data_IF_228660152060
#
_entry.id   IF_228660152060
#
_cell.length_a   1.000
_cell.length_b   1.000
_cell.length_c   1.000
_cell.angle_alpha   90.00
_cell.angle_beta   90.00
_cell.angle_gamma   90.00
#
_symmetry.space_group_name_H-M   'P 1'
#
loop_
_entity.id
_entity.type
_entity.pdbx_description
1 polymer ?
#
# COMPACT_ATOMS: atom_id res chain seq x y z
N UNK A 1 40.25 46.26 7.07
CA UNK A 1 40.87 45.22 6.88
C UNK A 1 41.34 44.15 7.32
N UNK A 2 41.92 43.96 8.29
CA UNK A 2 42.54 43.04 9.09
C UNK A 2 41.67 42.11 9.99
N UNK A 3 39.97 42.44 10.07
CA UNK A 3 39.24 41.75 10.70
C UNK A 3 38.29 40.38 9.89
N UNK A 4 38.93 40.90 8.36
CA UNK A 4 38.30 39.87 7.31
C UNK A 4 39.50 38.72 7.10
N UNK A 5 40.68 38.90 7.39
CA UNK A 5 42.12 37.92 6.91
C UNK A 5 42.00 37.29 8.18
N UNK A 6 41.55 37.41 9.44
CA UNK A 6 41.68 36.20 10.00
C UNK A 6 40.17 35.53 10.88
N UNK A 7 39.30 35.60 9.93
CA UNK A 7 38.27 34.93 10.19
C UNK A 7 38.65 33.80 8.62
N UNK A 8 39.38 34.45 7.34
CA UNK A 8 39.61 33.29 6.35
C UNK A 8 40.86 32.97 7.13
N UNK A 9 41.67 33.14 7.96
CA UNK A 9 42.51 32.54 8.74
C UNK A 9 41.88 30.95 9.31
N UNK A 10 40.75 30.83 10.55
CA UNK A 10 40.56 30.56 11.16
C UNK A 10 39.62 29.21 10.38
N UNK A 11 39.07 29.73 8.61
CA UNK A 11 38.11 29.12 8.07
C UNK A 11 39.51 27.86 7.60
N UNK A 12 40.67 28.75 7.18
CA UNK A 12 41.64 27.76 6.20
C UNK A 12 42.00 26.55 7.26
N UNK A 13 42.40 26.92 8.89
CA UNK A 13 42.86 26.27 9.70
C UNK A 13 42.28 24.93 9.74
N UNK A 14 40.49 25.60 10.08
CA UNK A 14 39.29 24.59 10.30
C UNK A 14 39.58 23.88 9.45
N UNK A 15 40.01 24.02 7.92
CA UNK A 15 39.96 22.82 6.85
C UNK A 15 41.20 21.71 6.36
N UNK A 16 42.03 21.98 7.42
CA UNK A 16 43.78 21.76 7.46
C UNK A 16 43.22 20.59 8.52
N UNK A 17 42.49 20.93 9.32
CA UNK A 17 42.30 20.33 10.86
C UNK A 17 40.61 19.15 10.58
N UNK A 18 40.33 19.16 9.30
CA UNK A 18 39.34 18.21 9.02
C UNK A 18 40.07 16.74 8.90
N UNK A 19 39.40 15.71 9.57
CA UNK A 19 39.97 14.19 9.51
C UNK A 19 40.34 14.01 7.93
N UNK A 20 41.67 13.46 7.57
CA UNK A 20 41.92 13.27 6.15
C UNK A 20 41.98 14.08 5.49
N UNK A 21 42.05 15.57 5.74
CA UNK A 21 42.08 16.61 5.13
C UNK A 21 43.14 16.64 3.58
N UNK A 22 44.31 16.03 3.86
CA UNK A 22 45.03 15.55 2.63
C UNK A 22 43.86 14.77 1.47
N UNK A 23 43.27 14.19 1.76
CA UNK A 23 42.32 13.74 1.05
C UNK A 23 41.64 14.51 0.19
N UNK A 24 41.61 15.43 0.59
CA UNK A 24 40.14 16.44 -0.24
C UNK A 24 41.06 17.14 -1.91
N UNK A 25 40.09 17.60 -2.94
CA UNK A 25 40.42 18.20 -3.54
C UNK A 25 41.67 19.27 -3.81
N UNK A 26 42.96 18.74 -4.43
CA UNK A 26 44.26 19.38 -4.63
C UNK A 26 44.06 21.07 -4.68
N UNK A 27 42.82 21.42 -5.07
CA UNK A 27 42.28 22.85 -5.28
C UNK A 27 42.55 23.97 -3.85
N UNK A 28 41.58 22.59 -3.33
CA UNK A 28 41.14 23.52 -1.86
C UNK A 28 42.33 23.17 -0.84
N UNK A 29 42.92 22.53 -1.06
CA UNK A 29 44.19 21.86 0.03
C UNK A 29 45.22 22.82 -0.58
N UNK A 30 45.78 23.45 -1.76
CA UNK A 30 46.57 24.63 -1.91
C UNK A 30 45.76 25.35 -1.74
N UNK A 31 44.73 26.39 -2.43
CA UNK A 31 44.52 27.51 -1.42
C UNK A 31 44.18 27.47 0.45
N UNK A 32 44.24 26.83 0.78
CA UNK A 32 44.22 26.46 2.20
C UNK A 32 45.83 26.77 3.00
N UNK A 33 46.55 26.01 2.08
CA UNK A 33 47.69 26.07 2.24
C UNK A 33 48.57 27.28 2.21
N UNK A 34 47.78 28.43 1.26
CA UNK A 34 48.20 29.50 0.90
C UNK A 34 48.09 30.62 1.70
N UNK A 35 46.59 30.57 1.94
CA UNK A 35 46.28 31.28 2.91
C UNK A 35 46.93 30.99 4.19
N UNK A 36 47.44 30.05 4.77
CA UNK A 36 47.75 30.31 6.04
C UNK A 36 49.19 30.80 5.76
N UNK A 37 50.31 30.61 4.45
CA UNK A 37 51.21 30.96 4.02
C UNK A 37 51.29 32.43 3.72
N UNK A 38 50.59 33.24 3.64
CA UNK A 38 50.43 34.40 3.27
C UNK A 38 50.86 35.24 4.17
N UNK A 39 49.94 34.53 5.59
CA UNK A 39 49.95 35.67 6.88
C UNK A 39 50.63 35.31 7.80
N UNK A 40 51.98 34.01 7.35
CA UNK A 40 53.03 33.81 8.38
C UNK A 40 53.59 32.77 7.82
N UNK A 41 54.86 34.09 7.15
CA UNK A 41 55.83 33.39 5.79
C UNK A 41 57.20 32.63 6.20
N UNK A 42 57.18 32.38 7.68
CA UNK A 42 58.55 31.54 8.57
C UNK A 42 58.06 30.44 9.52
N UNK A 43 56.83 30.35 9.69
CA UNK A 43 56.27 29.45 10.82
C UNK A 43 54.41 28.52 9.85
N UNK A 44 54.20 29.10 8.96
CA UNK A 44 52.88 28.67 8.29
C UNK A 44 52.54 27.41 7.82
N UNK A 45 53.90 27.21 6.89
CA UNK A 45 54.52 25.84 6.14
C UNK A 45 54.47 24.98 7.02
N UNK A 46 55.15 24.93 8.38
CA UNK A 46 55.53 24.01 9.38
C UNK A 46 54.15 23.75 10.27
N UNK A 47 53.68 24.45 10.04
CA UNK A 47 52.21 24.86 11.45
C UNK A 47 51.42 24.07 9.78
N UNK A 48 50.92 24.25 8.75
CA UNK A 48 49.88 23.51 7.74
C UNK A 48 50.56 22.22 7.79
N UNK A 49 51.69 21.95 7.87
CA UNK A 49 52.28 20.25 7.55
C UNK A 49 52.24 19.62 8.87
N UNK A 50 52.17 20.27 10.50
CA UNK A 50 51.94 19.26 11.65
C UNK A 50 50.64 19.37 11.81
N UNK A 51 49.60 20.31 11.60
CA UNK A 51 48.17 20.07 11.11
C UNK A 51 47.50 18.89 10.09
N UNK A 52 48.40 18.98 9.16
CA UNK A 52 47.79 17.94 8.14
C UNK A 52 48.62 16.39 8.21
N UNK A 53 49.60 16.29 9.18
CA UNK A 53 50.15 15.24 10.15
C UNK A 53 49.25 14.61 10.72
N UNK A 54 48.68 15.93 11.95
CA UNK A 54 47.79 15.42 13.05
C UNK A 54 46.93 14.97 12.83
N UNK A 55 45.90 15.24 11.42
CA UNK A 55 44.88 15.06 11.40
C UNK A 55 44.47 13.94 9.86
N UNK A 56 45.55 13.24 9.54
CA UNK A 56 45.81 12.07 8.74
C UNK A 56 45.46 10.79 9.47
N UNK A 57 44.81 10.09 9.25
CA UNK A 57 43.86 8.91 9.85
C UNK A 57 44.23 7.77 8.61
N UNK A 58 44.36 7.94 7.47
CA UNK A 58 44.63 7.02 6.08
C UNK A 58 43.73 6.37 6.53
N UNK A 59 43.00 6.06 6.82
CA UNK A 59 41.58 5.10 6.70
C UNK A 59 41.12 4.65 5.62
N UNK A 60 40.85 5.52 4.29
CA UNK A 60 40.96 5.65 2.71
C UNK A 60 41.79 4.39 2.57
N UNK A 61 43.41 4.81 2.57
CA UNK A 61 44.28 4.50 1.72
C UNK A 61 44.77 3.02 2.08
N UNK A 62 44.53 2.64 3.80
CA UNK A 62 44.29 1.25 4.54
C UNK A 62 43.26 0.04 3.82
N UNK A 63 41.99 1.13 3.84
CA UNK A 63 40.77 0.50 2.67
C UNK A 63 41.48 0.07 1.67
N UNK A 64 42.01 1.06 0.70
CA UNK A 64 42.64 0.77 -0.34
C UNK A 64 43.66 -0.41 -0.93
N UNK A 65 44.31 -0.53 0.19
CA UNK A 65 45.25 -1.67 0.33
C UNK A 65 44.67 -2.81 0.91
N UNK A 66 43.76 -2.78 1.96
CA UNK A 66 43.28 -4.17 2.30
C UNK A 66 42.55 -4.44 0.86
N UNK A 67 41.67 -3.84 0.18
CA UNK A 67 40.94 -4.01 -0.72
C UNK A 67 41.64 -4.42 -2.48
N UNK A 68 43.25 -4.21 -2.24
CA UNK A 68 44.08 -4.85 -3.10
C UNK A 68 44.49 -5.95 -2.94
N UNK A 69 44.83 -5.97 -1.66
CA UNK A 69 45.27 -7.43 -1.05
C UNK A 69 43.62 -8.57 -1.62
N UNK A 70 42.54 -8.64 -1.11
CA UNK A 70 41.58 -9.10 -1.12
C UNK A 70 41.34 -9.57 -2.73
N UNK A 71 41.92 -8.58 -3.13
CA UNK A 71 41.38 -9.15 -4.65
C UNK A 71 43.14 -10.11 -5.07
N UNK A 72 43.95 -10.05 -4.35
CA UNK A 72 44.60 -11.18 -4.29
C UNK A 72 44.70 -11.80 -3.81
N UNK A 73 44.19 -12.64 -2.90
CA UNK A 73 43.70 -13.52 -2.07
C UNK A 73 42.35 -14.39 -2.85
N UNK A 74 41.37 -13.49 -2.97
CA UNK A 74 39.91 -14.09 -3.74
C UNK A 74 40.41 -13.85 -5.53
N UNK A 75 40.16 -15.22 -6.29
CA UNK A 75 40.25 -14.64 -7.66
C UNK A 75 39.80 -14.40 -8.17
N UNK A 76 38.47 -13.91 -7.44
CA UNK A 76 37.79 -12.89 -8.34
C UNK A 76 37.40 -11.83 -7.64
N UNK A 77 37.80 -10.62 -8.24
CA UNK A 77 38.07 -8.75 -8.14
C UNK A 77 36.57 -8.69 -7.52
N UNK A 78 35.35 -9.75 -8.39
CA UNK A 78 33.70 -9.15 -8.38
C UNK A 78 33.85 -8.90 -6.61
N UNK A 79 33.89 -10.47 -6.24
CA UNK A 79 33.54 -11.00 -4.83
C UNK A 79 33.98 -10.22 -3.82
N UNK A 80 35.62 -9.72 -4.13
CA UNK A 80 36.26 -8.35 -2.75
C UNK A 80 35.42 -7.50 -2.99
N UNK A 81 34.70 -7.04 -4.39
CA UNK A 81 34.20 -5.59 -3.92
C UNK A 81 32.73 -6.18 -3.82
N UNK A 82 32.06 -7.20 -3.51
CA UNK A 82 30.69 -7.53 -2.92
C UNK A 82 30.85 -7.58 -1.55
N UNK A 83 32.27 -8.06 -0.96
CA UNK A 83 32.48 -8.05 0.43
C UNK A 83 32.45 -7.00 1.68
N UNK A 84 33.29 -6.01 0.58
CA UNK A 84 33.40 -4.63 0.75
C UNK A 84 31.95 -3.44 0.66
N UNK A 85 31.52 -4.22 -0.47
CA UNK A 85 30.01 -3.72 -0.69
C UNK A 85 29.40 -3.75 0.61
N UNK A 86 29.48 -5.31 1.25
CA UNK A 86 28.04 -5.55 1.86
C UNK A 86 28.63 -4.50 3.65
N UNK A 87 30.16 -4.72 3.69
CA UNK A 87 30.81 -4.32 5.16
C UNK A 87 30.08 -2.65 5.01
N UNK A 88 30.55 -2.02 4.34
CA UNK A 88 29.85 -0.76 4.11
C UNK A 88 28.39 -0.36 4.16
N UNK A 89 27.69 -1.12 3.70
CA UNK A 89 26.31 -1.27 3.45
C UNK A 89 25.80 -1.35 5.19
N UNK A 90 26.31 -2.52 5.73
CA UNK A 90 26.03 -2.71 7.12
C UNK A 90 26.36 -1.60 7.85
N UNK A 91 27.68 -1.02 7.77
CA UNK A 91 27.84 -0.08 8.87
C UNK A 91 27.28 1.66 8.19
N UNK A 92 26.71 1.77 7.19
CA UNK A 92 25.75 3.01 7.33
C UNK A 92 24.24 2.19 7.67
N UNK A 93 23.93 1.19 7.35
CA UNK A 93 22.44 1.14 8.69
C UNK A 93 22.68 0.86 9.76
N UNK A 94 24.23 0.63 10.58
CA UNK A 94 24.05 0.36 11.84
C UNK A 94 24.49 2.25 12.46
N UNK A 95 24.93 3.24 11.68
CA UNK A 95 25.78 4.34 12.03
C UNK A 95 24.94 5.44 11.39
N UNK A 96 23.74 5.29 10.59
CA UNK A 96 23.48 6.49 9.75
C UNK A 96 22.85 7.38 10.90
N UNK A 97 23.36 8.69 10.23
CA UNK A 97 22.74 10.02 11.37
C UNK A 97 22.09 11.19 10.26
N UNK A 98 21.09 11.10 10.05
CA UNK A 98 19.86 12.05 9.92
C UNK A 98 20.58 13.15 9.71
N UNK A 99 21.31 14.09 10.48
CA UNK A 99 21.72 15.11 11.03
C UNK A 99 22.47 15.57 9.78
N UNK A 100 23.34 14.59 9.78
CA UNK A 100 24.36 15.05 8.54
C UNK A 100 24.10 14.89 7.11
N UNK A 101 23.06 13.83 6.85
CA UNK A 101 22.50 13.61 5.66
C UNK A 101 21.83 14.84 4.71
N UNK A 102 21.11 15.98 6.20
CA UNK A 102 20.54 17.08 5.74
C UNK A 102 21.41 18.17 5.50
N UNK A 103 23.17 18.28 5.85
CA UNK A 103 23.96 18.76 5.54
C UNK A 103 24.23 18.61 4.44
N UNK A 104 24.04 17.66 3.46
CA UNK A 104 24.11 17.48 2.20
C UNK A 104 23.37 18.35 1.51
N UNK A 105 22.04 18.42 1.66
CA UNK A 105 21.12 19.47 0.42
C UNK A 105 21.00 20.97 0.92
N UNK A 106 22.16 21.51 1.82
CA UNK A 106 22.35 22.86 2.04
C UNK A 106 22.34 23.37 0.00
N UNK A 107 22.06 24.80 0.02
CA UNK A 107 22.34 25.07 -1.45
C UNK A 107 23.38 25.09 -1.98
N UNK A 108 24.58 25.26 -1.36
CA UNK A 108 26.33 24.93 -1.69
C UNK A 108 26.68 23.66 -2.56
N UNK A 109 25.81 22.75 -1.42
CA UNK A 109 26.19 20.96 -1.89
C UNK A 109 25.11 20.40 -2.47
N UNK A 110 24.13 20.75 -3.21
CA UNK A 110 23.22 20.21 -3.53
C UNK A 110 22.91 19.90 -5.20
N UNK A 111 23.70 20.56 -6.07
CA UNK A 111 24.38 20.16 -7.13
C UNK A 111 25.36 18.66 -7.10
N UNK A 112 26.27 18.79 -6.67
CA UNK A 112 27.20 17.93 -6.16
C UNK A 112 26.51 16.69 -5.44
N UNK A 113 25.63 16.59 -4.87
CA UNK A 113 24.87 15.82 -4.04
C UNK A 113 23.86 14.77 -5.52
N UNK A 114 23.15 15.73 -6.16
CA UNK A 114 22.61 15.22 -6.92
C UNK A 114 23.24 14.38 -7.75
N UNK A 115 24.97 14.75 -8.55
CA UNK A 115 25.30 14.08 -8.96
C UNK A 115 26.01 12.53 -8.86
N UNK A 116 26.32 12.71 -7.59
CA UNK A 116 27.05 11.67 -6.82
C UNK A 116 26.05 10.56 -6.47
N UNK A 117 24.43 10.91 -5.94
CA UNK A 117 23.43 10.24 -6.05
C UNK A 117 22.87 9.51 -7.19
N UNK A 118 22.96 10.16 -8.38
CA UNK A 118 22.56 9.55 -9.76
C UNK A 118 23.55 8.23 -9.94
N UNK A 119 24.98 8.44 -9.97
CA UNK A 119 26.04 7.48 -9.66
C UNK A 119 25.54 5.84 -9.12
N UNK A 120 25.34 6.77 -7.89
CA UNK A 120 25.05 5.75 -6.59
C UNK A 120 23.90 4.82 -7.07
N UNK A 121 22.96 5.08 -7.33
CA UNK A 121 21.60 4.94 -7.79
C UNK A 121 21.52 3.72 -9.04
N UNK A 122 22.22 3.80 -9.97
CA UNK A 122 22.90 3.20 -10.92
C UNK A 122 23.15 1.47 -10.24
N UNK A 123 24.07 1.69 -9.22
CA UNK A 123 23.83 0.28 -8.36
C UNK A 123 22.88 -0.68 -7.59
N UNK A 124 22.39 -1.35 -7.88
CA UNK A 124 21.07 -2.21 -7.13
C UNK A 124 21.32 -2.73 -5.38
N UNK A 125 22.58 -2.94 -5.17
CA UNK A 125 23.26 -2.84 -4.41
C UNK A 125 23.09 -1.66 -3.39
N UNK A 126 23.15 -0.80 -3.60
CA UNK A 126 22.90 1.13 -2.98
C UNK A 126 21.17 1.04 -2.93
N UNK A 127 20.75 0.72 -4.12
CA UNK A 127 19.41 1.31 -4.12
C UNK A 127 18.77 0.39 -3.09
N UNK A 128 18.89 -0.84 -3.14
CA UNK A 128 18.36 -1.81 -1.46
C UNK A 128 18.71 -1.33 -0.29
N UNK A 129 20.12 -0.37 -0.51
CA UNK A 129 20.75 0.03 1.15
C UNK A 129 19.82 1.48 1.14
N UNK A 130 18.97 2.28 0.37
CA UNK A 130 18.36 3.19 0.49
C UNK A 130 16.92 3.09 1.13
N UNK A 131 16.51 1.54 0.22
CA UNK A 131 14.93 1.25 0.74
C UNK A 131 14.88 0.90 2.36
N UNK A 132 16.27 -0.17 2.69
CA UNK A 132 15.86 -0.79 3.80
C UNK A 132 16.14 0.39 4.87
N UNK A 133 16.88 1.85 4.50
CA UNK A 133 17.38 3.60 5.60
C UNK A 133 15.52 3.79 5.42
N UNK A 134 15.16 3.65 4.40
CA UNK A 134 13.91 4.38 4.00
C UNK A 134 12.76 3.71 5.27
N UNK A 135 12.85 2.24 5.20
CA UNK A 135 12.06 1.64 5.54
C UNK A 135 12.02 1.96 7.24
N UNK A 136 12.97 1.96 7.59
CA UNK A 136 13.97 2.20 9.01
C UNK A 136 13.06 3.45 10.01
N UNK A 137 12.01 3.21 11.12
CA UNK A 137 11.02 4.42 12.02
C UNK A 137 11.87 5.05 12.11
N UNK A 138 13.66 5.23 12.59
CA UNK A 138 14.23 6.51 12.71
C UNK A 138 14.54 7.33 11.52
N UNK A 139 14.43 6.95 10.62
CA UNK A 139 14.49 8.37 8.75
C UNK A 139 13.53 8.09 8.46
N UNK A 140 11.82 8.11 8.97
CA UNK A 140 10.86 8.35 8.16
C UNK A 140 10.94 10.01 7.79
N UNK A 141 11.22 10.24 8.24
CA UNK A 141 11.38 12.42 8.17
C UNK A 141 12.51 12.84 7.45
N UNK A 142 13.79 11.67 6.96
CA UNK A 142 14.68 12.36 6.45
C UNK A 142 14.28 12.79 4.89
N UNK A 143 15.14 14.03 4.65
CA UNK A 143 14.49 14.93 3.21
C UNK A 143 15.70 14.37 2.58
N UNK A 144 16.81 13.93 2.53
CA UNK A 144 17.41 12.99 1.81
C UNK A 144 17.00 11.64 1.47
N UNK A 145 16.67 10.77 2.12
CA UNK A 145 16.01 9.73 1.23
C UNK A 145 14.13 10.35 0.53
N UNK A 146 13.85 10.84 1.13
CA UNK A 146 12.75 11.59 0.35
C UNK A 146 13.10 11.93 -1.17
N UNK A 147 14.26 12.94 -1.20
CA UNK A 147 14.75 13.21 -2.33
C UNK A 147 15.45 12.24 -3.31
N UNK A 148 15.75 11.19 -2.39
CA UNK A 148 16.65 9.92 -3.51
C UNK A 148 15.29 8.63 -4.16
N UNK A 149 14.07 9.12 -3.81
CA UNK A 149 13.08 8.47 -4.49
C UNK A 149 12.66 8.89 -5.72
N UNK A 150 12.29 10.18 -5.59
CA UNK A 150 12.45 10.61 -7.12
C UNK A 150 12.97 10.12 -8.00
N UNK A 151 14.60 10.40 -7.89
CA UNK A 151 15.51 10.07 -8.30
C UNK A 151 15.89 8.89 -9.15
N UNK A 152 15.39 7.29 -8.58
CA UNK A 152 15.27 6.43 -8.55
C UNK A 152 13.84 6.42 -9.73
N UNK A 153 12.91 6.94 -9.16
CA UNK A 153 11.93 7.01 -10.37
C UNK A 153 11.90 7.59 -11.56
N UNK A 154 12.84 7.91 -12.24
CA UNK A 154 13.03 8.63 -13.19
C UNK A 154 13.57 7.32 -14.51
N UNK A 155 13.96 6.56 -14.11
CA UNK A 155 14.12 5.14 -14.59
C UNK A 155 12.72 4.12 -14.53
N UNK A 156 12.38 4.01 -15.61
CA UNK A 156 11.07 3.43 -15.40
C UNK A 156 11.12 1.85 -15.11
N UNK A 157 12.48 0.82 -15.78
CA UNK A 157 12.84 -0.02 -15.26
C UNK A 157 12.70 -0.14 -13.54
N UNK A 158 12.79 0.58 -13.02
CA UNK A 158 13.01 0.48 -11.47
C UNK A 158 11.90 0.70 -10.60
N UNK A 159 10.57 1.26 -11.48
CA UNK A 159 9.27 1.34 -10.75
C UNK A 159 8.81 0.07 -10.15
N UNK A 160 9.21 -1.31 -10.43
CA UNK A 160 8.85 -2.77 -9.62
C UNK A 160 9.41 -2.58 -8.74
N UNK A 161 10.94 -1.75 -8.11
CA UNK A 161 11.54 -1.92 -6.94
C UNK A 161 10.78 -1.12 -6.02
N UNK A 162 10.10 0.01 -6.16
CA UNK A 162 9.38 0.93 -5.83
C UNK A 162 8.10 0.64 -4.68
N UNK A 163 7.29 -0.71 -5.31
CA UNK A 163 6.31 -0.63 -4.84
C UNK A 163 5.89 -1.59 -3.68
N UNK A 164 7.34 -1.66 -2.91
CA UNK A 164 7.34 -2.19 -2.01
C UNK A 164 8.09 -1.21 -0.95
N UNK A 165 8.31 0.06 -1.08
CA UNK A 165 8.62 1.20 -0.46
C UNK A 165 7.56 1.75 -0.05
N UNK A 166 6.75 1.84 0.93
CA UNK A 166 6.16 3.27 1.42
C UNK A 166 6.44 4.59 1.13
N UNK A 167 7.58 4.81 1.77
CA UNK A 167 8.12 6.30 1.31
C UNK A 167 8.10 6.96 0.52
N UNK A 168 8.33 5.92 -0.78
CA UNK A 168 8.11 6.50 -2.08
C UNK A 168 6.63 6.77 -2.87
N UNK A 169 5.65 6.28 -1.67
CA UNK A 169 4.26 6.51 -2.35
C UNK A 169 3.64 7.99 -1.87
N UNK A 170 4.54 8.56 -0.82
CA UNK A 170 4.20 9.93 -0.47
C UNK A 170 4.10 11.13 -1.53
N UNK A 171 5.28 10.73 -2.92
CA UNK A 171 5.18 11.21 -3.80
C UNK A 171 4.16 11.01 -4.64
N UNK A 172 3.11 11.78 -4.92
CA UNK A 172 1.69 11.59 -5.86
C UNK A 172 2.77 11.15 -7.41
N UNK A 173 3.57 11.75 -8.14
CA UNK A 173 3.89 10.98 -9.19
C UNK A 173 4.49 10.17 -9.16
N UNK A 174 5.00 9.42 -8.16
CA UNK A 174 5.96 8.29 -8.14
C UNK A 174 4.72 7.09 -7.89
N UNK A 175 3.82 7.40 -6.52
CA UNK A 175 2.33 6.79 -6.82
C UNK A 175 1.84 6.41 -8.32
N UNK A 176 1.83 7.67 -9.06
CA UNK A 176 0.80 7.28 -9.82
C UNK A 176 1.67 6.49 -10.65
N UNK A 177 2.96 5.85 -10.97
CA UNK A 177 4.13 5.16 -11.53
C UNK A 177 3.49 4.05 -11.29
N UNK A 178 3.91 3.73 -10.00
CA UNK A 178 3.43 2.20 -9.46
C UNK A 178 1.99 2.07 -9.57
N UNK A 179 1.08 2.83 -9.30
CA UNK A 179 -0.64 2.39 -9.87
C UNK A 179 -0.55 2.32 -11.15
N UNK A 180 -0.09 2.38 -11.78
CA UNK A 180 0.04 2.52 -13.13
C UNK A 180 0.85 0.58 -13.56
N UNK A 181 2.14 0.71 -12.89
CA UNK A 181 2.44 -0.62 -12.97
C UNK A 181 1.73 -1.41 -12.33
N UNK A 182 1.25 -1.64 -11.08
CA UNK A 182 0.57 -2.99 -10.80
C UNK A 182 -0.96 -3.17 -11.55
N UNK A 183 -1.50 -2.31 -11.72
CA UNK A 183 -3.10 -2.03 -12.41
C UNK A 183 -2.53 -2.62 -13.73
N UNK A 184 -1.72 -2.46 -14.54
CA UNK A 184 -1.89 -3.02 -15.78
C UNK A 184 -1.50 -4.52 -16.26
N UNK A 185 -1.31 -5.09 -15.12
CA UNK A 185 -0.87 -6.96 -15.46
C UNK A 185 -2.49 -6.92 -14.90
N UNK A 186 -3.26 -6.13 -14.15
CA UNK A 186 -4.19 -6.77 -12.71
C UNK A 186 -5.24 -6.74 -13.98
N UNK A 187 -5.47 -5.65 -14.40
CA UNK A 187 -6.22 -5.43 -15.57
C UNK A 187 -6.17 -6.75 -16.84
N UNK A 188 -5.14 -6.53 -17.16
CA UNK A 188 -4.84 -7.55 -18.28
C UNK A 188 -5.11 -8.96 -18.10
N UNK A 189 -5.28 -9.04 -16.65
CA UNK A 189 -5.46 -10.75 -16.13
C UNK A 189 -6.87 -10.80 -15.69
N UNK A 190 -7.96 -9.73 -16.20
CA UNK A 190 -9.12 -9.74 -16.13
C UNK A 190 -9.78 -10.90 -15.25
N UNK A 191 -10.91 -11.50 -14.89
CA UNK A 191 -11.51 -12.62 -14.16
C UNK A 191 -10.45 -13.37 -13.70
N UNK A 192 -9.50 -13.99 -14.16
CA UNK A 192 -8.21 -15.10 -13.62
C UNK A 192 -7.87 -14.65 -12.25
N UNK A 193 -8.29 -14.06 -11.72
CA UNK A 193 -7.81 -13.21 -10.55
C UNK A 193 -8.23 -13.56 -9.75
N UNK A 194 -8.63 -14.97 -9.24
CA UNK A 194 -9.10 -15.67 -8.62
C UNK A 194 -8.98 -15.73 -6.72
N UNK A 195 -10.34 -14.92 -6.21
CA UNK A 195 -9.67 -14.67 -4.70
C UNK A 195 -10.05 -16.22 -3.94
N UNK A 196 -9.09 -17.01 -4.04
CA UNK A 196 -9.21 -18.14 -3.09
C UNK A 196 -8.95 -17.86 -1.88
N UNK A 197 -8.55 -16.33 -1.17
CA UNK A 197 -8.44 -15.82 -0.16
C UNK A 197 -9.27 -15.11 0.58
N UNK A 198 -9.53 -14.08 -0.29
CA UNK A 198 -10.76 -13.25 0.29
C UNK A 198 -12.45 -13.18 0.32
N UNK A 199 -12.46 -14.38 -0.66
CA UNK A 199 -14.15 -15.09 -0.15
C UNK A 199 -14.03 -15.77 0.76
N UNK A 200 -13.35 -16.24 1.70
CA UNK A 200 -13.43 -16.90 3.15
C UNK A 200 -13.43 -15.56 4.43
N UNK A 201 -12.38 -14.41 4.04
CA UNK A 201 -12.33 -12.92 4.75
C UNK A 201 -13.65 -12.34 4.75
N UNK A 202 -14.32 -11.79 3.52
CA UNK A 202 -15.42 -11.17 3.67
C UNK A 202 -16.56 -11.83 4.09
N UNK A 203 -16.49 -13.41 3.61
CA UNK A 203 -18.10 -13.95 3.64
C UNK A 203 -17.95 -14.76 5.10
N UNK A 204 -16.73 -14.93 5.89
CA UNK A 204 -16.82 -15.16 7.06
C UNK A 204 -16.30 -14.30 8.06
N UNK A 205 -16.67 -13.70 7.93
CA UNK A 205 -16.50 -12.28 9.26
C UNK A 205 -16.71 -13.83 10.88
N UNK A 206 -16.04 -14.04 11.39
CA UNK A 206 -16.63 -15.15 12.39
C UNK A 206 -17.67 -14.46 13.18
N UNK A 207 -18.88 -15.11 13.09
CA UNK A 207 -20.14 -14.65 13.88
C UNK A 207 -20.04 -14.43 15.07
N UNK A 208 -19.82 -13.25 15.57
CA UNK A 208 -19.90 -12.46 16.99
C UNK A 208 -20.35 -13.39 17.75
N UNK A 209 -19.72 -14.01 18.59
CA UNK A 209 -20.49 -15.13 19.44
C UNK A 209 -21.15 -14.21 20.18
N UNK A 210 -22.37 -14.17 19.88
CA UNK A 210 -23.52 -13.90 21.52
C UNK A 210 -23.21 -14.46 22.52
N UNK A 211 -22.19 -14.09 23.79
CA UNK A 211 -22.39 -14.35 24.61
C UNK A 211 -23.55 -14.60 25.94
N UNK A 212 -23.64 -15.76 25.51
CA UNK A 212 -24.97 -16.71 26.31
C UNK A 212 -24.12 -17.48 26.85
N UNK A 213 -24.32 -17.41 28.46
CA UNK A 213 -23.77 -18.12 29.59
C UNK A 213 -23.98 -19.32 29.40
N UNK A 214 -22.63 -20.17 29.61
CA UNK A 214 -22.32 -21.04 29.99
C UNK A 214 -21.13 -21.13 30.58
N UNK A 215 -21.49 -20.76 32.35
CA UNK A 215 -20.03 -21.45 33.03
C UNK A 215 -19.36 -22.38 33.01
N UNK A 216 -17.81 -22.48 32.61
CA UNK A 216 -16.96 -23.48 33.04
C UNK A 216 -16.11 -22.64 33.47
N UNK A 217 -15.20 -22.56 34.50
CA UNK A 217 -14.20 -21.50 35.57
C UNK A 217 -13.19 -22.44 35.14
N UNK A 218 -12.29 -21.17 34.80
CA UNK A 218 -10.63 -21.83 35.19
C UNK A 218 -10.12 -20.39 34.76
N UNK A 219 -9.63 -19.86 36.35
CA UNK A 219 -9.35 -18.74 36.93
C UNK A 219 -7.72 -17.72 36.69
N UNK A 220 -7.51 -16.63 37.21
CA UNK A 220 -6.71 -16.34 37.26
C UNK A 220 -6.06 -15.09 35.69
N UNK A 221 -5.32 -14.13 35.73
CA UNK A 221 -5.75 -12.80 36.72
C UNK A 221 -4.76 -11.87 35.23
N UNK A 222 -5.17 -10.17 35.36
CA UNK A 222 -4.67 -9.10 35.31
C UNK A 222 -3.92 -8.51 34.23
N UNK A 223 -4.55 -7.57 33.58
CA UNK A 223 -3.57 -6.06 33.68
C UNK A 223 -2.54 -6.18 32.10
N UNK A 224 -2.93 -5.88 31.03
CA UNK A 224 -2.56 -4.98 29.89
C UNK A 224 -0.93 -4.64 29.67
N UNK A 225 -0.50 -5.23 28.30
CA UNK A 225 -0.09 -4.15 27.44
C UNK A 225 0.57 -4.89 25.97
N UNK A 226 -0.36 -4.06 24.99
CA UNK A 226 -0.18 -4.45 23.51
C UNK A 226 0.91 -4.88 23.10
N UNK A 227 0.75 -6.21 22.55
CA UNK A 227 2.19 -6.41 21.66
C UNK A 227 1.08 -6.90 20.25
N UNK A 228 1.31 -6.13 18.81
CA UNK A 228 1.24 -6.64 17.23
C UNK A 228 1.83 -7.72 17.01
N UNK A 229 2.17 -9.05 16.95
CA UNK A 229 2.42 -10.01 16.30
C UNK A 229 1.68 -10.95 16.32
N UNK A 230 1.31 -11.24 15.02
CA UNK A 230 0.85 -12.79 14.75
C UNK A 230 0.33 -12.91 13.96
N UNK A 231 0.32 -12.43 12.32
CA UNK A 231 -0.58 -12.72 11.16
C UNK A 231 0.60 -14.30 10.63
N UNK A 232 0.25 -14.82 10.04
CA UNK A 232 0.64 -16.33 9.66
C UNK A 232 0.98 -16.03 8.28
N UNK A 233 2.03 -16.84 8.41
CA UNK A 233 2.73 -16.58 6.35
C UNK A 233 2.53 -17.73 5.58
N UNK A 234 2.29 -16.95 4.04
CA UNK A 234 1.72 -17.67 3.24
C UNK A 234 2.46 -18.94 2.64
N UNK A 235 2.30 -19.68 3.01
CA UNK A 235 3.40 -20.97 2.60
C UNK A 235 2.32 -22.51 2.22
N UNK A 236 1.65 -22.69 3.71
CA UNK A 236 0.86 -23.88 3.39
C UNK A 236 -0.35 -24.10 2.99
N UNK A 237 -0.78 -23.23 2.19
CA UNK A 237 -1.93 -23.81 0.98
C UNK A 237 -1.24 -24.51 -0.70
N UNK A 238 -0.81 -25.33 -0.04
CA UNK A 238 0.24 -26.55 -1.93
C UNK A 238 -0.91 -27.92 -1.77
N UNK A 239 -1.45 -28.35 -1.11
CA UNK A 239 -1.85 -29.27 -1.50
C UNK A 239 -3.49 -29.56 -1.00
N UNK A 240 -4.06 -29.08 -2.08
CA UNK A 240 -6.16 -29.98 -2.66
C UNK A 240 -5.97 -29.32 -3.92
N UNK A 241 -5.52 -29.80 -5.25
CA UNK A 241 -6.50 -29.73 -6.55
C UNK A 241 -6.36 -31.24 -6.99
N UNK A 242 -7.77 -31.03 -6.52
CA UNK A 242 -7.86 -32.19 -7.85
C UNK A 242 -9.11 -31.92 -8.79
N UNK A 243 -9.09 -31.66 -10.12
CA UNK A 243 -10.13 -31.80 -11.23
C UNK A 243 -10.89 -30.79 -11.43
N UNK A 244 -11.54 -30.06 -12.06
CA UNK A 244 -12.69 -30.04 -12.60
C UNK A 244 -12.07 -29.30 -14.50
N UNK A 245 -12.26 -29.99 -15.18
CA UNK A 245 -12.04 -29.74 -16.53
C UNK A 245 -12.74 -28.92 -16.62
N UNK A 246 -12.55 -27.26 -17.49
CA UNK A 246 -13.51 -26.94 -18.30
C UNK A 246 -13.51 -26.39 -19.67
N UNK A 247 -13.44 -27.40 -20.47
CA UNK A 247 -13.16 -26.88 -22.23
C UNK A 247 -14.09 -25.65 -22.43
N UNK A 248 -13.88 -24.70 -22.81
CA UNK A 248 -14.51 -23.68 -23.97
C UNK A 248 -13.63 -23.09 -24.60
N UNK A 249 -13.70 -23.57 -26.06
CA UNK A 249 -12.95 -22.56 -26.90
C UNK A 249 -13.96 -21.28 -27.21
N UNK A 250 -13.14 -20.24 -27.29
CA UNK A 250 -13.81 -19.24 -28.00
C UNK A 250 -12.18 -17.97 -28.98
N UNK A 251 -12.88 -18.38 -30.29
CA UNK A 251 -12.69 -17.75 -31.56
C UNK A 251 -11.46 -16.32 -31.15
N UNK A 252 -10.52 -16.31 -31.98
CA UNK A 252 -9.36 -15.70 -32.94
C UNK A 252 -10.07 -14.12 -32.83
N UNK A 253 -9.81 -12.86 -32.46
CA UNK A 253 -9.91 -11.72 -32.89
C UNK A 253 -8.58 -10.84 -32.58
N UNK A 254 -8.03 -10.80 -33.19
CA UNK A 254 -6.50 -10.68 -33.45
C UNK A 254 -6.53 -8.68 -32.89
N UNK A 255 -5.66 -8.07 -32.23
CA UNK A 255 -5.29 -7.16 -32.16
C UNK A 255 -4.63 -7.18 -30.68
N UNK A 256 -3.07 -6.12 -31.04
CA UNK A 256 -1.74 -6.89 -30.64
C UNK A 256 -1.92 -6.46 -28.74
N UNK A 257 -2.17 -7.63 -27.87
CA UNK A 257 -2.20 -7.88 -26.86
C UNK A 257 -0.64 -8.43 -26.30
N UNK A 258 0.10 -7.37 -24.68
CA UNK A 258 0.72 -7.83 -24.48
C UNK A 258 0.42 -8.98 -23.87
N UNK A 259 0.77 -10.22 -24.00
CA UNK A 259 0.55 -11.37 -23.39
C UNK A 259 1.27 -11.11 -21.79
N UNK A 260 0.52 -10.88 -20.59
CA UNK A 260 1.11 -11.24 -19.45
C UNK A 260 0.52 -12.54 -18.91
N UNK A 261 1.70 -13.25 -18.34
CA UNK A 261 1.76 -14.36 -17.91
C UNK A 261 0.62 -14.04 -16.38
N UNK A 262 -0.19 -14.79 -16.57
CA UNK A 262 -1.38 -14.89 -14.87
C UNK A 262 -0.82 -15.08 -14.01
N UNK A 263 0.68 -15.12 -13.67
CA UNK A 263 1.13 -15.38 -12.31
C UNK A 263 1.65 -14.24 -12.48
N UNK A 264 2.04 -13.28 -12.97
CA UNK A 264 2.29 -11.83 -12.96
C UNK A 264 1.49 -10.99 -12.22
N UNK A 265 -0.05 -11.35 -12.36
CA UNK A 265 -0.74 -10.41 -12.14
C UNK A 265 -1.02 -11.11 -10.49
N UNK A 266 -1.44 -12.48 -10.08
CA UNK A 266 -1.15 -12.61 -8.57
C UNK A 266 -0.06 -12.26 -7.91
N UNK A 267 1.39 -11.99 -8.28
CA UNK A 267 2.68 -11.21 -7.67
C UNK A 267 2.00 -9.74 -7.04
N UNK A 268 1.36 -8.80 -8.28
CA UNK A 268 0.76 -7.80 -8.16
C UNK A 268 -0.01 -6.99 -7.21
N UNK A 269 -1.10 -8.23 -7.06
CA UNK A 269 -2.34 -7.47 -6.15
C UNK A 269 -1.77 -7.51 -4.46
N UNK A 270 -0.83 -8.49 -4.30
CA UNK A 270 -0.62 -7.39 -2.60
C UNK A 270 -0.16 -6.48 -2.70
N UNK A 271 0.87 -5.86 -3.25
CA UNK A 271 1.51 -4.53 -3.84
C UNK A 271 0.41 -3.76 -3.80
N UNK A 272 -0.46 -4.09 -4.43
CA UNK A 272 -1.70 -3.11 -4.98
C UNK A 272 -2.29 -3.06 -3.83
N UNK A 273 -3.39 -3.78 -3.12
CA UNK A 273 -3.54 -3.57 -2.12
C UNK A 273 -2.87 -3.29 -0.73
N UNK A 274 -1.71 -3.29 -0.76
CA UNK A 274 -0.89 -2.58 0.59
C UNK A 274 -0.84 -1.03 -0.04
N UNK A 275 -0.55 -0.60 -0.96
CA UNK A 275 -0.55 0.60 -1.37
C UNK A 275 -1.48 1.80 -1.11
N UNK A 276 -2.68 0.64 -1.52
CA UNK A 276 -3.94 1.26 -1.77
C UNK A 276 -4.55 1.68 -0.36
N UNK A 277 -3.98 0.84 0.99
CA UNK A 277 -4.28 0.69 1.70
C UNK A 277 -3.40 1.43 3.34
N UNK A 278 -2.27 1.99 2.46
CA UNK A 278 -1.36 2.77 2.98
C UNK A 278 -1.47 3.83 3.66
N UNK A 279 -2.27 5.07 3.23
CA UNK A 279 -2.74 6.05 3.77
C UNK A 279 -4.15 6.55 3.12
N UNK A 280 -4.83 7.11 4.01
CA UNK A 280 -6.01 7.60 3.58
C UNK A 280 -6.39 8.62 1.54
N UNK A 281 -5.32 8.96 2.05
CA UNK A 281 -5.31 9.87 0.52
C UNK A 281 -4.81 9.38 -0.31
N UNK A 282 -4.11 8.26 -0.26
CA UNK A 282 -3.51 6.63 -1.54
C UNK A 282 -4.58 6.25 -1.13
N UNK A 283 -5.45 5.89 -0.87
CA UNK A 283 -6.64 5.29 -1.00
C UNK A 283 -8.00 5.75 -1.67
N UNK A 284 -7.88 7.29 -1.64
CA UNK A 284 -9.02 8.18 -2.08
C UNK A 284 -8.68 7.89 -3.88
N UNK A 285 -7.13 8.47 -3.66
CA UNK A 285 -6.74 8.07 -5.28
C UNK A 285 -6.86 6.95 -5.75
N UNK A 286 -6.72 6.46 -5.09
CA UNK A 286 -6.76 4.88 -6.04
C UNK A 286 -8.09 4.18 -5.92
N UNK A 287 -9.22 4.68 -5.28
CA UNK A 287 -10.33 4.56 -5.60
C UNK A 287 -11.11 5.48 -6.63
N UNK A 288 -10.62 6.93 -6.43
CA UNK A 288 -11.19 7.49 -7.67
C UNK A 288 -10.51 7.27 -9.30
N UNK A 289 -9.42 6.44 -9.24
CA UNK A 289 -8.87 5.63 -10.46
C UNK A 289 -9.51 4.74 -10.99
N UNK A 290 -9.95 3.72 -9.56
CA UNK A 290 -10.82 2.90 -10.31
C UNK A 290 -12.01 3.22 -10.54
N UNK A 291 -13.09 4.03 -10.17
CA UNK A 291 -13.73 4.58 -10.21
C UNK A 291 -14.36 4.91 -11.63
N UNK A 292 -13.49 5.73 -12.09
CA UNK A 292 -13.15 6.61 -13.33
C UNK A 292 -12.67 5.19 -14.80
N UNK A 293 -12.14 4.11 -14.18
CA UNK A 293 -11.79 2.55 -14.86
C UNK A 293 -12.71 2.18 -15.40
N UNK A 294 -13.69 1.80 -14.29
CA UNK A 294 -15.08 1.47 -14.55
C UNK A 294 -16.05 1.69 -15.02
N UNK A 295 -16.34 3.35 -15.11
CA UNK A 295 -17.16 3.77 -16.16
C UNK A 295 -16.76 3.50 -16.98
N UNK A 296 -14.96 3.73 -17.57
CA UNK A 296 -14.52 3.22 -19.26
C UNK A 296 -14.53 1.91 -19.59
N UNK A 297 -14.30 0.99 -18.99
CA UNK A 297 -14.00 -0.16 -19.09
C UNK A 297 -15.37 -0.76 -19.67
N UNK A 298 -15.80 -1.69 -20.33
CA UNK A 298 -16.87 -3.20 -20.67
C UNK A 298 -17.00 -4.07 -19.88
N UNK A 299 -15.47 -3.88 -18.88
CA UNK A 299 -15.27 -5.46 -18.47
C UNK A 299 -15.74 -4.68 -16.68
N UNK A 300 -16.08 -6.47 -16.08
CA UNK A 300 -15.98 -6.32 -14.25
C UNK A 300 -15.06 -6.35 -13.68
N UNK A 301 -13.66 -6.26 -14.13
CA UNK A 301 -11.99 -6.44 -13.66
C UNK A 301 -12.33 -5.15 -12.58
N UNK A 302 -12.63 -3.66 -13.25
CA UNK A 302 -12.44 -2.58 -12.27
C UNK A 302 -13.13 -2.67 -10.97
N UNK A 303 -14.39 -2.96 -11.30
CA UNK A 303 -15.15 -3.43 -10.01
C UNK A 303 -14.68 -4.53 -9.29
N UNK A 304 -14.44 -5.25 -9.92
CA UNK A 304 -13.67 -6.06 -8.73
C UNK A 304 -12.66 -5.62 -7.56
N UNK A 305 -10.98 -5.10 -8.65
CA UNK A 305 -10.18 -4.47 -7.63
C UNK A 305 -11.14 -3.37 -6.84
N UNK A 306 -12.15 -2.39 -7.14
CA UNK A 306 -12.71 -1.92 -6.11
C UNK A 306 -13.11 -2.49 -4.43
N UNK A 307 -13.99 -3.36 -5.11
CA UNK A 307 -13.98 -4.29 -3.77
C UNK A 307 -13.10 -4.99 -3.19
N UNK A 308 -12.26 -5.43 -3.98
CA UNK A 308 -10.79 -6.31 -3.53
C UNK A 308 -10.36 -5.20 -2.18
N UNK A 309 -9.79 -3.98 -2.78
CA UNK A 309 -9.22 -2.73 -2.05
C UNK A 309 -10.44 -1.95 -0.96
N UNK A 310 -11.78 -2.56 -1.13
CA UNK A 310 -12.51 -2.33 -0.01
C UNK A 310 -12.59 -3.27 1.47
N UNK A 311 -12.53 -4.35 0.48
CA UNK A 311 -12.21 -5.68 1.66
C UNK A 311 -10.72 -5.69 2.72
N UNK A 312 -9.93 -4.97 1.89
CA UNK A 312 -8.58 -5.21 2.60
C UNK A 312 -8.60 -3.61 3.82
N UNK A 313 -9.35 -2.45 3.33
CA UNK A 313 -9.31 -1.59 4.11
C UNK A 313 -10.33 -2.28 5.56
N UNK A 314 -11.46 -3.13 5.19
CA UNK A 314 -12.07 -3.85 6.44
C UNK A 314 -11.34 -4.47 7.01
N UNK A 315 -10.52 -4.85 6.51
CA UNK A 315 -9.68 -6.20 7.41
C UNK A 315 -8.73 -5.83 8.19
N UNK A 316 -8.17 -4.92 7.49
CA UNK A 316 -6.92 -3.75 8.39
C UNK A 316 -7.61 -2.59 9.44
N UNK A 317 -9.25 -2.73 9.68
CA UNK A 317 -10.10 -2.15 10.47
C UNK A 317 -10.13 -0.75 10.25
N UNK A 318 -10.09 -0.43 9.30
CA UNK A 318 -10.09 0.94 8.62
C UNK A 318 -11.60 1.17 7.97
N UNK A 319 -12.21 2.16 8.91
CA UNK A 319 -13.57 2.76 8.21
C UNK A 319 -13.40 3.85 6.65
N UNK A 320 -13.67 2.56 6.10
CA UNK A 320 -13.93 3.33 4.21
C UNK A 320 -15.50 3.53 3.67
N UNK A 321 -16.38 3.24 5.01
CA UNK A 321 -17.61 3.45 4.73
C UNK A 321 -18.31 4.80 3.79
N UNK A 322 -17.62 5.75 4.51
CA UNK A 322 -17.96 7.25 4.11
C UNK A 322 -17.73 7.33 2.69
N UNK A 323 -16.39 7.08 1.96
CA UNK A 323 -16.09 6.78 0.57
C UNK A 323 -16.73 5.86 -0.28
N UNK A 324 -17.25 4.71 0.61
CA UNK A 324 -17.73 3.40 -0.71
C UNK A 324 -19.48 4.03 -0.91
N UNK A 325 -20.15 4.65 0.08
CA UNK A 325 -21.70 4.90 -0.11
C UNK A 325 -21.35 6.44 -0.96
N UNK A 326 -20.33 7.36 -0.96
CA UNK A 326 -20.51 8.27 -1.44
C UNK A 326 -19.93 8.08 -3.10
N UNK A 327 -19.06 7.36 -3.64
CA UNK A 327 -18.70 6.62 -4.68
C UNK A 327 -19.74 6.10 -5.14
N UNK A 328 -21.08 5.84 -4.48
CA UNK A 328 -22.50 4.77 -5.28
C UNK A 328 -22.95 6.05 -6.22
N UNK A 329 -22.99 7.28 -5.96
CA UNK A 329 -23.27 8.12 -6.59
C UNK A 329 -25.01 8.64 -5.54
N UNK A 330 -25.02 8.72 -4.71
CA UNK A 330 -25.97 8.91 -3.78
C UNK A 330 -26.09 9.87 -2.55
N UNK A 331 -25.42 10.48 -3.58
CA UNK A 331 -24.82 12.41 -2.95
C UNK A 331 -26.23 13.18 -2.78
N UNK A 332 -27.34 12.88 -3.23
CA UNK A 332 -28.79 13.50 -2.91
C UNK A 332 -29.92 12.76 -2.44
N UNK A 333 -29.33 11.60 -1.43
CA UNK A 333 -29.93 10.74 -0.85
C UNK A 333 -29.35 10.77 0.98
N UNK A 334 -29.00 11.93 1.70
CA UNK A 334 -28.10 11.71 3.00
C UNK A 334 -28.47 10.75 3.73
N UNK A 335 -29.67 10.83 4.01
CA UNK A 335 -30.08 9.54 4.85
C UNK A 335 -30.31 8.18 4.40
N UNK A 336 -30.31 7.60 3.33
CA UNK A 336 -30.03 6.48 3.08
C UNK A 336 -28.45 6.16 3.19
N UNK A 337 -27.53 7.46 2.75
CA UNK A 337 -26.40 6.95 2.91
C UNK A 337 -26.08 6.76 4.45
N UNK A 338 -26.37 7.66 5.40
CA UNK A 338 -26.02 7.47 6.40
C UNK A 338 -26.62 5.97 7.07
N UNK A 339 -27.89 5.61 7.19
CA UNK A 339 -28.06 4.27 7.07
C UNK A 339 -27.11 2.97 6.53
N UNK A 340 -26.92 3.16 5.42
CA UNK A 340 -25.82 2.37 4.73
C UNK A 340 -24.57 2.61 5.23
N UNK A 341 -24.27 3.40 5.79
CA UNK A 341 -22.83 4.35 6.47
C UNK A 341 -22.50 3.15 8.05
N UNK A 342 -23.79 3.23 8.66
CA UNK A 342 -23.50 2.70 10.00
C UNK A 342 -23.87 1.11 10.04
N UNK A 343 -24.69 0.78 8.88
CA UNK A 343 -24.60 -0.91 8.69
C UNK A 343 -23.10 -1.48 7.90
N UNK A 344 -22.51 -0.64 7.30
CA UNK A 344 -20.80 -0.78 6.61
C UNK A 344 -19.99 -0.95 7.99
N UNK A 345 -20.12 0.33 8.44
CA UNK A 345 -19.39 0.66 9.38
C UNK A 345 -19.43 -0.62 11.05
N UNK A 346 -20.57 -0.97 11.17
CA UNK A 346 -21.00 -1.92 12.17
C UNK A 346 -21.01 -3.22 12.20
N UNK A 347 -20.93 -3.69 10.53
CA UNK A 347 -20.31 -4.76 10.25
C UNK A 347 -21.92 -5.53 10.31
N UNK A 348 -23.01 -5.33 10.66
CA UNK A 348 -24.23 -5.65 11.28
C UNK A 348 -25.68 -4.80 10.76
N UNK A 349 -26.52 -5.75 10.84
CA UNK A 349 -28.15 -4.99 10.56
C UNK A 349 -28.92 -4.73 11.14
N UNK A 350 -28.46 -2.99 11.46
CA UNK A 350 -29.01 -2.72 12.67
C UNK A 350 -30.96 -1.81 11.87
N UNK A 351 -31.59 -2.53 12.80
CA UNK A 351 -33.37 -2.83 12.47
C UNK A 351 -33.91 -1.13 11.62
N UNK A 352 -33.21 -0.29 12.66
CA UNK A 352 -33.90 1.10 12.61
C UNK A 352 -32.68 1.93 11.30
N UNK A 353 -31.83 1.39 10.74
CA UNK A 353 -30.94 1.73 9.64
C UNK A 353 -31.93 0.91 8.82
N UNK A 354 -31.92 -0.26 8.61
CA UNK A 354 -32.52 -1.10 7.30
C UNK A 354 -33.93 -0.75 7.41
N UNK A 355 -34.93 -0.34 8.12
CA UNK A 355 -35.89 0.04 8.26
C UNK A 355 -36.03 1.66 7.32
N UNK A 356 -35.18 2.64 7.72
CA UNK A 356 -35.23 3.83 6.68
C UNK A 356 -34.21 3.73 5.37
N UNK A 357 -33.86 2.87 5.50
CA UNK A 357 -33.20 1.98 3.69
C UNK A 357 -35.01 1.38 3.01
N UNK A 358 -35.42 0.90 3.64
CA UNK A 358 -36.69 0.16 2.50
C UNK A 358 -37.58 1.02 2.56
N UNK A 359 -38.02 2.19 3.17
CA UNK A 359 -38.73 3.25 3.43
C UNK A 359 -38.50 3.77 2.29
N UNK A 360 -36.61 4.24 2.18
CA UNK A 360 -36.73 4.83 1.15
C UNK A 360 -36.39 4.30 -0.62
N UNK A 361 -36.35 3.07 -0.69
CA UNK A 361 -36.62 2.43 -1.62
C UNK A 361 -38.12 2.30 -2.46
N UNK A 362 -38.93 1.97 -1.14
CA UNK A 362 -40.52 1.86 -1.53
C UNK A 362 -40.94 3.58 -2.16
N UNK A 363 -40.24 4.12 -2.02
CA UNK A 363 -40.60 5.69 -2.40
C UNK A 363 -40.55 5.92 -3.96
N UNK A 364 -41.28 7.14 -4.46
CA UNK A 364 -41.47 7.07 -5.58
C UNK A 364 -39.58 7.70 -6.87
N UNK A 365 -38.77 7.97 -5.56
CA UNK A 365 -37.90 8.40 -5.89
C UNK A 365 -36.56 7.81 -5.20
N UNK A 366 -36.48 6.57 -5.39
CA UNK A 366 -35.40 5.99 -4.23
C UNK A 366 -33.63 6.13 -4.67
N UNK A 367 -33.06 6.00 -3.68
CA UNK A 367 -31.42 6.14 -3.95
C UNK A 367 -30.88 4.90 -5.14
N UNK A 368 -29.77 5.21 -5.54
CA UNK A 368 -28.81 4.49 -6.54
C UNK A 368 -29.19 2.92 -5.78
N UNK A 369 -29.28 2.26 -6.50
CA UNK A 369 -29.36 0.31 -6.55
C UNK A 369 -27.90 0.11 -6.16
N UNK A 370 -27.04 0.92 -6.92
CA UNK A 370 -25.36 0.49 -6.22
C UNK A 370 -24.96 0.64 -4.89
N UNK A 371 -26.16 1.38 -4.35
CA UNK A 371 -25.96 1.51 -2.65
C UNK A 371 -26.74 0.26 -1.83
N UNK A 372 -27.21 -0.39 -2.15
CA UNK A 372 -27.57 -1.75 -2.09
C UNK A 372 -26.66 -2.88 -2.30
N UNK A 373 -26.21 -2.80 -3.41
CA UNK A 373 -25.33 -3.91 -3.92
C UNK A 373 -23.74 -3.96 -3.14
N UNK A 374 -23.76 -3.33 -2.54
CA UNK A 374 -22.57 -3.47 -1.56
C UNK A 374 -21.96 -4.88 -1.12
N UNK A 375 -21.52 -5.05 -1.27
CA UNK A 375 -21.06 -6.78 -0.83
C UNK A 375 -21.02 -6.85 0.46
N UNK A 376 -20.45 -6.00 1.28
CA UNK A 376 -20.99 -6.49 2.49
C UNK A 376 -22.34 -6.97 3.22
N UNK A 377 -23.09 -5.78 2.93
CA UNK A 377 -24.19 -5.88 2.81
C UNK A 377 -25.14 -6.80 2.45
N UNK A 378 -24.93 -6.96 0.80
CA UNK A 378 -25.67 -8.42 0.63
C UNK A 378 -25.01 -9.57 1.26
N UNK A 379 -24.17 -9.66 1.55
CA UNK A 379 -23.52 -10.99 2.85
C UNK A 379 -24.61 -11.21 4.03
N UNK A 380 -24.51 -9.77 4.60
CA UNK A 380 -24.92 -9.61 5.90
C UNK A 380 -26.83 -10.31 5.62
N UNK A 381 -27.69 -9.55 4.28
CA UNK A 381 -29.03 -10.05 4.29
C UNK A 381 -28.96 -11.45 3.85
N UNK A 382 -28.00 -12.10 2.49
CA UNK A 382 -27.90 -13.37 2.89
C UNK A 382 -27.41 -14.42 4.30
N UNK A 383 -26.84 -14.09 5.29
CA UNK A 383 -26.38 -14.95 6.27
C UNK A 383 -27.80 -14.39 6.87
N UNK A 384 -28.48 -13.16 7.37
CA UNK A 384 -29.41 -13.12 7.58
C UNK A 384 -31.21 -14.04 7.30
N UNK A 385 -31.43 -13.92 5.91
CA UNK A 385 -32.07 -14.95 5.56
C UNK A 385 -31.87 -16.31 5.04
N UNK A 386 -30.74 -17.33 4.93
CA UNK A 386 -30.66 -18.34 5.03
C UNK A 386 -29.44 -19.18 5.63
N UNK A 387 -28.73 -18.45 6.77
CA UNK A 387 -27.71 -19.40 7.37
C UNK A 387 -28.26 -18.64 8.93
N UNK A 388 -28.59 -17.91 9.29
CA UNK A 388 -28.78 -17.44 10.94
C UNK A 388 -29.75 -18.56 11.19
N UNK A 389 -29.79 -19.05 12.76
CA UNK A 389 -30.47 -19.56 13.45
C UNK A 389 -31.46 -19.05 14.45
N UNK A 390 -31.21 -17.75 14.19
CA UNK A 390 -32.28 -16.90 14.75
C UNK A 390 -33.47 -16.32 14.23
N UNK A 391 -34.16 -16.36 15.16
CA UNK A 391 -35.99 -16.54 14.85
C UNK A 391 -36.17 -14.96 14.58
N UNK A 392 -35.58 -13.91 13.38
CA UNK A 392 -36.04 -12.82 13.08
C UNK A 392 -38.03 -12.66 13.28
N UNK A 393 -38.26 -11.77 13.30
CA UNK A 393 -39.31 -11.46 13.91
C UNK A 393 -39.97 -11.21 11.81
N UNK A 394 -41.23 -11.60 11.50
CA UNK A 394 -42.13 -12.16 10.45
C UNK A 394 -41.57 -10.22 9.44
N UNK A 395 -42.04 -9.23 10.23
CA UNK A 395 -41.24 -7.90 9.47
C UNK A 395 -40.70 -7.47 9.14
N UNK A 396 -39.15 -7.57 10.01
CA UNK A 396 -37.92 -7.84 10.01
C UNK A 396 -37.37 -8.73 8.65
N UNK A 397 -38.23 -10.35 8.86
CA UNK A 397 -37.92 -11.11 7.13
C UNK A 397 -37.87 -10.41 6.04
N UNK A 398 -39.05 -9.80 6.26
CA UNK A 398 -40.28 -9.38 4.70
C UNK A 398 -38.73 -7.85 4.22
N UNK A 399 -38.98 -7.07 5.40
CA UNK A 399 -37.90 -5.79 5.05
C UNK A 399 -36.12 -6.66 4.30
N UNK A 400 -36.07 -7.76 4.78
CA UNK A 400 -34.57 -7.98 4.00
C UNK A 400 -34.63 -8.64 2.92
N UNK A 401 -35.79 -9.42 3.23
CA UNK A 401 -35.96 -10.04 1.56
C UNK A 401 -36.62 -9.19 0.25
N UNK A 402 -37.19 -8.20 0.96
CA UNK A 402 -36.87 -6.89 -0.05
C UNK A 402 -36.15 -6.31 -0.83
N UNK A 403 -35.02 -5.68 0.27
CA UNK A 403 -34.24 -4.87 0.53
C UNK A 403 -33.09 -5.99 -0.71
N UNK A 404 -32.93 -7.58 -0.50
CA UNK A 404 -32.04 -8.39 -1.44
C UNK A 404 -32.68 -8.62 -2.58
N UNK A 405 -33.90 -9.15 -2.37
CA UNK A 405 -34.77 -8.66 -3.86
C UNK A 405 -34.68 -6.98 -5.27
N UNK A 406 -34.81 -6.47 -4.18
CA UNK A 406 -34.27 -5.41 -4.60
C UNK A 406 -32.90 -5.03 -5.58
N UNK A 407 -32.07 -5.21 -5.02
CA UNK A 407 -30.73 -5.49 -5.02
C UNK A 407 -30.17 -6.02 -5.99
N UNK A 408 -31.16 -7.36 -6.18
CA UNK A 408 -30.85 -8.40 -7.36
C UNK A 408 -31.50 -8.20 -8.64
N UNK A 409 -32.67 -7.31 -8.34
CA UNK A 409 -33.73 -7.67 -10.26
C UNK A 409 -33.92 -5.82 -10.46
N UNK A 410 -33.76 -5.12 -9.75
CA UNK A 410 -33.35 -4.05 -10.03
C UNK A 410 -32.21 -3.37 -11.31
N UNK A 411 -33.24 -2.52 -12.43
CA UNK A 411 -32.50 -2.74 -13.61
C UNK A 411 -32.50 -0.81 -13.57
N UNK A 412 -31.47 -0.23 -13.49
CA UNK A 412 -31.08 1.01 -14.07
C UNK A 412 -30.33 1.53 -15.35
N UNK A 413 -31.30 2.57 -15.67
CA UNK A 413 -30.91 2.96 -17.11
C UNK A 413 -29.86 4.16 -16.47
N UNK A 414 -28.95 4.06 -16.88
CA UNK A 414 -28.17 5.51 -16.39
C UNK A 414 -27.61 6.19 -17.71
N UNK A 415 -27.88 7.75 -18.00
CA UNK A 415 -26.74 8.66 -19.59
C UNK A 415 -25.41 7.91 -19.42
N UNK A 416 -24.53 7.75 -20.06
CA UNK A 416 -23.72 7.46 -20.20
C UNK A 416 -22.81 9.06 -20.17
N UNK A 417 -23.34 10.09 -20.86
CA UNK A 417 -23.41 10.93 -20.51
C UNK A 417 -23.01 12.45 -19.72
N UNK A 418 -24.42 12.32 -19.08
CA UNK A 418 -25.00 12.98 -17.82
C UNK A 418 -24.67 12.35 -16.69
N UNK A 419 -24.47 11.10 -16.52
CA UNK A 419 -24.57 9.80 -15.44
C UNK A 419 -25.97 10.32 -14.64
N UNK A 420 -26.65 10.66 -15.19
CA UNK A 420 -28.43 10.80 -15.00
C UNK A 420 -29.17 9.47 -14.84
N UNK A 421 -29.96 8.53 -14.16
CA UNK A 421 -30.90 8.08 -14.24
C UNK A 421 -31.79 8.29 -15.02
N UNK A 422 -32.09 7.64 -16.36
CA UNK A 422 -33.06 7.67 -16.74
C UNK A 422 -34.49 6.98 -17.16
N UNK A 423 -34.08 5.76 -16.18
CA UNK A 423 -35.07 4.61 -15.87
C UNK A 423 -34.89 3.86 -14.63
N UNK A 424 -36.01 3.29 -14.04
CA UNK A 424 -35.84 2.31 -12.50
C UNK A 424 -36.67 1.18 -13.42
N UNK A 425 -36.09 0.19 -13.66
CA UNK A 425 -37.01 -1.07 -13.65
C UNK A 425 -37.30 -1.78 -12.37
N UNK A 426 -38.45 -2.15 -11.77
CA UNK A 426 -38.61 -2.78 -10.54
C UNK A 426 -39.34 -3.81 -10.49
N UNK A 427 -40.22 -4.00 -11.81
CA UNK A 427 -41.30 -5.17 -11.96
C UNK A 427 -41.31 -6.25 -11.19
N UNK A 428 -40.38 -7.18 -11.19
CA UNK A 428 -40.08 -8.13 -10.65
C UNK A 428 -39.73 -8.31 -9.22
N UNK A 429 -39.32 -7.37 -8.65
CA UNK A 429 -39.08 -7.54 -7.33
C UNK A 429 -40.22 -7.78 -6.33
N UNK A 430 -41.17 -7.92 -6.44
CA UNK A 430 -42.19 -8.33 -5.71
C UNK A 430 -42.06 -9.74 -5.66
N UNK A 431 -42.03 -10.64 -7.22
CA UNK A 431 -42.21 -11.69 -7.20
C UNK A 431 -40.68 -12.56 -6.84
N UNK A 432 -39.33 -11.61 -7.06
CA UNK A 432 -38.16 -12.33 -6.59
C UNK A 432 -38.61 -12.33 -4.64
N UNK A 433 -39.05 -11.45 -4.31
CA UNK A 433 -39.22 -11.13 -2.73
C UNK A 433 -40.11 -12.41 -2.73
N UNK A 434 -41.13 -12.77 -3.05
CA UNK A 434 -41.73 -14.03 -2.78
C UNK A 434 -41.11 -15.63 -2.74
N UNK A 435 -39.86 -15.48 -3.75
CA UNK A 435 -38.92 -16.72 -4.43
C UNK A 435 -38.31 -16.87 -3.07
N UNK A 436 -37.73 -15.55 -2.30
CA UNK A 436 -36.41 -15.40 -1.55
C UNK A 436 -36.72 -16.05 -0.07
N UNK A 437 -38.40 -15.24 0.23
CA UNK A 437 -39.06 -15.68 1.37
C UNK A 437 -39.69 -17.21 1.61
N UNK A 438 -39.96 -17.92 0.18
CA UNK A 438 -39.90 -19.59 0.18
C UNK A 438 -38.47 -20.21 0.47
N UNK A 439 -37.43 -19.73 -0.59
CA UNK A 439 -35.75 -20.37 -0.14
C UNK A 439 -35.88 -19.83 1.09
N UNK A 440 -35.86 -19.23 1.81
CA UNK A 440 -35.52 -18.66 3.57
C UNK A 440 -36.39 -19.68 4.25
N UNK A 441 -37.18 -19.97 4.33
CA UNK A 441 -38.20 -20.62 4.60
C UNK A 441 -38.04 -22.72 4.77
N UNK A 442 -37.50 -22.34 3.25
CA UNK A 442 -36.97 -23.93 3.44
C UNK A 442 -35.65 -24.37 4.02
N UNK A 443 -34.83 -23.26 4.43
CA UNK A 443 -33.62 -23.48 4.35
C UNK A 443 -33.63 -23.11 6.37
N UNK A 444 -34.59 -22.54 6.94
CA UNK A 444 -34.52 -22.19 7.86
C UNK A 444 -35.54 -23.67 8.67
N UNK A 445 -36.64 -24.50 7.95
CA UNK A 445 -37.03 -25.76 8.11
C UNK A 445 -36.25 -26.86 8.31
N UNK A 446 -34.73 -26.84 7.44
CA UNK A 446 -33.89 -27.87 7.21
C UNK A 446 -32.92 -27.56 8.51
N UNK A 447 -32.47 -26.35 8.93
CA UNK A 447 -31.71 -26.35 10.13
C UNK A 447 -32.42 -26.47 11.56
N UNK A 448 -33.39 -27.11 11.22
CA UNK A 448 -34.01 -27.23 12.81
C UNK A 448 -34.41 -28.82 12.62
N UNK A 449 -34.03 -29.56 11.48
CA UNK A 449 -34.56 -30.77 11.36
C UNK A 449 -32.82 -31.38 12.72
N UNK A 450 -33.17 -32.89 13.09
CA UNK A 450 -32.09 -33.63 14.30
C UNK A 450 -31.19 -34.15 12.88
N UNK A 451 -29.89 -32.90 12.97
CA UNK A 451 -28.97 -33.98 12.20
C UNK A 451 -28.40 -33.59 10.51
N UNK A 452 -27.93 -32.60 10.25
CA UNK A 452 -26.42 -32.54 9.54
C UNK A 452 -26.23 -31.22 9.26
N UNK A 453 -24.82 -31.10 10.64
CA UNK A 453 -24.09 -30.14 10.03
C UNK A 453 -23.05 -30.22 9.41
N UNK A 454 -23.36 -29.33 7.93
CA UNK A 454 -22.29 -29.00 7.27
C UNK A 454 -20.91 -28.80 7.87
#
# INVERSE_FOLDING_TARGET
MARRSVTVMENAKAVLMKKDAILEHPSVLAEAIDCVRYNDTRTGQNEAEELLVESYQGAIEFLFELGTWLTYIDEDAQSTRNIIESVVKEAILQNYDRSKAITCLTDEASADTMEWLSQMVESPTWRRTIYDLAQHPRNEDCPFLSLSMPCIAVKESLIGELISVPLAWNTLGIFLKCVIYVLQPLLAAGDTVKDQTFMYSVAFLQPKRCNGSINYSVSHSEMDSMNSDSLPPIDEIKGFVSSVDDKRQSYSSSEGEIHFPSDTALDMLPHFLEMGCHSEHGYLLLQSILQCLARRMKGHCAHHLIWLLEAEACRRGRDVSRYTTYLCGSRDYPESMDSMQTILKEQDLIPEAVSQLEKAYKGDAPPPVALLRQPIFIALLADALFASADRLLNEQLEQYAYLYSYAAMVVEEIDPTTDRRISCIRTEVDQAKHEVLEASRICRQFSTGPGIKL
#
